data_IF_319538144926
#
_entry.id   IF_319538144926
#
_cell.length_a   1.000
_cell.length_b   1.000
_cell.length_c   1.000
_cell.angle_alpha   90.00
_cell.angle_beta   90.00
_cell.angle_gamma   90.00
#
_symmetry.space_group_name_H-M   'P 1'
#
loop_
_entity.id
_entity.type
_entity.pdbx_description
1 polymer ?
#
# COMPACT_ATOMS: atom_id res chain seq x y z
N UNK A 1 7.51 9.02 5.08
CA UNK A 1 6.23 8.14 5.27
C UNK A 1 5.25 7.77 4.15
N UNK A 2 4.78 7.13 3.61
CA UNK A 2 3.77 6.73 2.55
C UNK A 2 2.52 6.93 3.53
N UNK A 3 1.29 7.13 2.59
CA UNK A 3 0.04 7.59 3.00
C UNK A 3 -0.30 5.93 3.57
N UNK A 4 0.04 4.76 3.00
CA UNK A 4 -0.47 3.52 3.32
C UNK A 4 0.09 3.15 4.18
N UNK A 5 1.65 3.82 5.46
CA UNK A 5 2.07 3.41 6.44
C UNK A 5 1.57 4.45 7.43
N UNK A 6 0.81 5.46 6.88
CA UNK A 6 -0.01 6.14 8.12
C UNK A 6 -1.47 5.60 8.10
N UNK A 7 -1.90 5.37 7.39
CA UNK A 7 -3.13 4.22 7.25
C UNK A 7 -2.78 2.89 8.71
N UNK A 8 -1.71 2.81 8.14
CA UNK A 8 -1.66 1.14 9.12
C UNK A 8 -1.44 1.60 10.26
N UNK A 9 -0.66 2.66 11.08
CA UNK A 9 0.12 3.39 12.02
C UNK A 9 -1.35 3.61 12.84
N UNK A 10 -2.58 4.76 12.34
CA UNK A 10 -3.64 5.07 12.91
C UNK A 10 -4.83 3.88 12.94
N UNK A 11 -4.47 2.82 12.35
CA UNK A 11 -5.36 1.75 12.61
C UNK A 11 -4.36 0.80 13.52
N UNK A 12 -3.74 0.55 13.71
CA UNK A 12 -2.85 -0.40 15.04
C UNK A 12 -3.22 0.92 15.80
N UNK A 13 -2.24 1.94 16.06
CA UNK A 13 -3.06 2.75 17.32
C UNK A 13 -4.58 3.26 17.70
N UNK A 14 -5.64 2.95 16.64
CA UNK A 14 -7.11 3.19 17.17
C UNK A 14 -7.46 1.63 17.73
N UNK A 15 -6.97 0.55 17.28
CA UNK A 15 -7.10 -0.68 17.94
C UNK A 15 -6.38 -0.82 19.67
N UNK A 16 -5.49 -0.49 19.38
CA UNK A 16 -4.36 -0.57 20.28
C UNK A 16 -5.85 0.62 21.62
N UNK A 17 -6.16 1.12 21.57
CA UNK A 17 -7.01 2.19 22.49
C UNK A 17 -8.66 1.49 22.68
N UNK A 18 -8.73 0.02 21.68
CA UNK A 18 -10.24 -0.40 21.59
C UNK A 18 -11.24 0.41 20.83
N UNK A 19 -10.78 2.03 20.17
CA UNK A 19 -11.74 2.03 19.88
C UNK A 19 -12.68 2.14 18.43
N UNK A 20 -13.41 2.10 17.96
CA UNK A 20 -13.93 1.90 16.65
C UNK A 20 -13.70 2.63 15.64
N UNK A 21 -13.96 2.99 14.66
CA UNK A 21 -13.76 3.82 13.19
C UNK A 21 -14.73 5.19 13.45
N UNK A 22 -16.04 4.72 13.78
CA UNK A 22 -16.76 6.00 14.62
C UNK A 22 -16.44 6.91 15.53
N UNK A 23 -15.79 6.32 16.97
CA UNK A 23 -15.24 7.33 18.10
C UNK A 23 -14.38 7.72 17.46
N UNK A 24 -13.05 7.51 16.97
CA UNK A 24 -11.72 7.79 16.24
C UNK A 24 -11.88 9.05 15.16
N UNK A 25 -13.05 8.92 14.21
CA UNK A 25 -13.73 9.68 13.28
C UNK A 25 -14.52 10.82 14.16
N UNK A 26 -15.47 11.03 15.63
CA UNK A 26 -16.05 11.92 15.90
C UNK A 26 -14.83 13.05 16.38
N UNK A 27 -14.04 12.14 17.25
CA UNK A 27 -13.12 12.62 17.85
C UNK A 27 -12.28 13.75 17.28
N UNK A 28 -11.70 13.43 15.92
CA UNK A 28 -10.86 14.32 14.64
C UNK A 28 -11.30 14.69 13.78
N UNK A 29 -12.85 15.13 14.16
CA UNK A 29 -13.38 15.90 13.06
C UNK A 29 -14.04 15.14 11.75
N UNK A 30 -13.97 14.14 11.83
CA UNK A 30 -13.94 13.63 10.50
C UNK A 30 -15.08 12.55 10.04
N UNK A 31 -15.53 12.18 9.28
CA UNK A 31 -16.77 10.75 8.86
C UNK A 31 -15.90 9.43 9.18
N UNK A 32 -16.51 8.72 9.20
CA UNK A 32 -16.20 7.13 9.32
C UNK A 32 -15.61 6.64 8.03
N UNK A 33 -16.17 7.03 7.06
CA UNK A 33 -15.55 6.71 5.96
C UNK A 33 -14.39 7.04 5.43
N UNK A 34 -13.90 8.39 5.89
CA UNK A 34 -12.55 9.21 5.91
C UNK A 34 -11.84 8.30 6.02
N UNK A 35 -11.86 7.85 7.82
CA UNK A 35 -10.99 7.10 8.65
C UNK A 35 -11.04 5.68 7.95
N UNK A 36 -11.63 4.86 7.45
CA UNK A 36 -11.89 4.02 6.78
C UNK A 36 -11.12 4.08 5.35
N UNK A 37 -11.11 4.56 4.71
CA UNK A 37 -10.21 5.13 3.65
C UNK A 37 -9.06 5.47 3.87
N UNK A 38 -8.58 5.93 4.81
CA UNK A 38 -7.19 6.52 5.91
C UNK A 38 -6.34 4.94 6.01
N UNK A 39 -7.45 4.22 6.99
CA UNK A 39 -6.65 3.11 7.39
C UNK A 39 -6.45 2.00 6.10
N UNK A 40 -7.11 2.27 5.21
CA UNK A 40 -7.00 1.42 4.07
C UNK A 40 -6.38 1.85 2.70
N UNK A 41 -5.21 2.84 3.03
CA UNK A 41 -4.24 3.61 2.20
C UNK A 41 -4.53 4.27 0.79
N UNK A 42 -5.92 3.89 0.72
CA UNK A 42 -7.30 4.08 -0.71
C UNK A 42 -7.49 5.62 -0.26
N UNK A 43 -7.37 6.56 0.23
CA UNK A 43 -6.78 7.76 0.78
C UNK A 43 -6.51 8.46 -0.47
N UNK A 44 -6.93 9.47 -1.52
CA UNK A 44 -6.07 9.94 -2.14
C UNK A 44 -4.72 10.76 -1.36
N UNK A 45 -5.30 11.93 -0.68
CA UNK A 45 -4.40 12.79 -0.09
C UNK A 45 -4.94 13.07 1.36
N UNK A 46 -3.76 13.35 2.34
CA UNK A 46 -4.30 14.07 3.43
C UNK A 46 -3.50 15.36 4.06
N UNK A 47 -4.27 16.17 3.91
CA UNK A 47 -3.51 17.43 4.45
C UNK A 47 -2.72 17.26 6.34
N UNK A 48 -1.51 18.04 6.20
CA UNK A 48 -0.77 18.29 7.25
C UNK A 48 -1.96 18.22 8.56
N UNK A 49 -2.49 19.12 8.95
CA UNK A 49 -3.87 19.40 9.72
C UNK A 49 -4.54 18.57 9.90
N UNK A 50 -4.88 17.57 9.16
CA UNK A 50 -6.46 16.54 9.49
C UNK A 50 -5.37 15.34 10.15
N UNK A 51 -3.92 14.93 9.46
CA UNK A 51 -2.93 13.70 9.73
C UNK A 51 -2.61 13.99 11.21
N UNK A 52 -2.08 15.28 11.88
CA UNK A 52 -1.59 15.90 13.11
C UNK A 52 -3.04 15.62 14.01
N UNK A 53 -4.29 16.13 13.63
CA UNK A 53 -5.46 15.94 14.22
C UNK A 53 -5.41 14.33 14.63
N UNK A 54 -5.81 13.40 13.70
CA UNK A 54 -6.08 12.07 13.84
C UNK A 54 -5.04 11.48 15.06
N UNK A 55 -3.65 11.95 14.89
CA UNK A 55 -2.22 11.77 15.47
C UNK A 55 -2.45 12.00 16.85
N UNK A 56 -2.88 13.11 16.75
CA UNK A 56 -3.14 14.01 18.08
C UNK A 56 -3.95 13.06 19.35
N UNK A 57 -5.33 12.99 18.86
CA UNK A 57 -6.13 11.76 19.31
C UNK A 57 -5.83 10.42 19.48
N UNK A 58 -5.07 10.42 18.79
CA UNK A 58 -4.26 8.46 19.40
C UNK A 58 -2.88 8.68 19.89
N UNK A 59 -2.80 10.15 20.74
CA UNK A 59 -1.62 10.30 21.42
C UNK A 59 -0.19 10.30 20.80
N UNK A 60 -0.11 10.37 19.54
CA UNK A 60 0.89 10.45 18.48
C UNK A 60 1.52 11.54 18.37
N UNK A 61 2.61 11.84 17.58
CA UNK A 61 2.96 12.61 17.12
C UNK A 61 4.19 12.69 15.74
N UNK A 62 3.71 12.98 14.92
CA UNK A 62 4.82 13.27 13.53
C UNK A 62 6.50 13.73 14.24
N UNK A 63 7.47 13.19 13.60
CA UNK A 63 8.56 13.80 13.78
C UNK A 63 9.27 13.81 12.71
N UNK A 64 9.75 14.88 12.35
CA UNK A 64 10.84 14.81 11.01
C UNK A 64 11.98 14.64 11.48
N UNK A 65 12.79 13.45 10.44
CA UNK A 65 13.94 13.16 11.07
C UNK A 65 15.17 13.06 9.45
N UNK A 66 16.23 13.27 9.33
CA UNK A 66 17.29 12.81 8.75
C UNK A 66 16.51 11.35 7.72
N UNK A 67 16.08 11.73 6.63
CA UNK A 67 15.96 10.09 6.18
C UNK A 67 17.80 9.60 6.00
N UNK A 68 17.80 8.30 6.86
CA UNK A 68 19.01 7.44 6.67
C UNK A 68 18.78 6.87 5.49
N UNK A 69 19.48 7.45 4.58
CA UNK A 69 20.09 5.83 3.03
C UNK A 69 19.41 4.91 4.11
N UNK A 70 18.63 3.50 3.59
CA UNK A 70 18.69 2.60 4.17
C UNK A 70 19.99 1.57 3.29
N UNK A 71 20.65 0.79 4.00
CA UNK A 71 21.26 -0.55 2.61
C UNK A 71 20.38 -1.24 2.38
N UNK A 72 19.12 -1.08 2.34
CA UNK A 72 18.02 -2.59 2.48
C UNK A 72 17.48 -2.02 0.58
N UNK A 73 17.71 -2.77 -0.02
CA UNK A 73 16.71 -2.57 -1.27
C UNK A 73 15.37 -2.18 -1.37
N UNK A 74 14.90 -1.18 -1.53
CA UNK A 74 13.57 -0.94 -2.19
C UNK A 74 13.01 -1.14 -3.22
N UNK A 75 12.51 -2.15 -2.47
CA UNK A 75 11.58 -3.78 -3.45
C UNK A 75 9.86 -2.41 -4.27
N UNK A 76 9.41 -2.00 -3.81
CA UNK A 76 8.70 -0.93 -4.15
C UNK A 76 9.27 -0.10 -5.53
N UNK A 77 10.00 0.61 -5.05
CA UNK A 77 11.07 1.53 -6.43
C UNK A 77 11.19 0.71 -7.45
N UNK A 78 11.74 -0.56 -7.39
CA UNK A 78 12.97 -1.55 -7.96
C UNK A 78 11.61 -2.23 -8.79
N UNK A 79 10.59 -2.87 -8.35
CA UNK A 79 9.29 -3.31 -8.90
C UNK A 79 8.65 -2.50 -9.73
N UNK A 80 8.60 -1.12 -9.45
CA UNK A 80 7.85 0.09 -10.21
C UNK A 80 8.75 0.46 -11.53
N UNK A 81 9.90 0.74 -11.35
CA UNK A 81 10.64 1.04 -12.18
C UNK A 81 11.17 -0.15 -13.34
N UNK A 82 10.89 -1.58 -12.85
CA UNK A 82 10.67 -1.94 -13.75
C UNK A 82 9.65 -2.63 -15.04
N UNK A 83 8.36 -2.50 -13.64
CA UNK A 83 6.97 -1.98 -14.36
C UNK A 83 7.15 -1.12 -15.27
N UNK A 84 7.32 0.00 -15.14
CA UNK A 84 7.77 1.07 -16.22
C UNK A 84 8.45 1.53 -17.17
N UNK A 85 9.29 0.22 -17.76
CA UNK A 85 10.35 0.85 -18.62
C UNK A 85 10.29 1.19 -19.93
N UNK A 86 9.02 0.49 -20.47
CA UNK A 86 8.49 0.52 -21.69
C UNK A 86 7.53 1.60 -22.03
N UNK A 87 6.83 2.30 -20.93
CA UNK A 87 5.99 3.28 -20.88
C UNK A 87 6.22 4.84 -20.75
N UNK A 88 5.46 5.55 -21.33
CA UNK A 88 5.98 7.14 -21.32
C UNK A 88 5.12 7.49 -20.17
N UNK A 89 4.37 7.41 -19.47
CA UNK A 89 3.99 7.58 -18.00
C UNK A 89 4.17 6.05 -17.49
N UNK A 90 4.87 6.67 -16.07
CA UNK A 90 5.13 5.91 -15.19
C UNK A 90 4.33 5.31 -14.05
N UNK A 91 4.33 4.31 -13.84
CA UNK A 91 3.37 3.97 -12.75
C UNK A 91 4.34 4.25 -11.44
N UNK A 92 3.33 5.41 -10.30
CA UNK A 92 3.77 6.18 -9.34
C UNK A 92 3.45 4.78 -8.06
N UNK A 93 4.97 5.40 -7.10
CA UNK A 93 4.88 3.78 -5.95
C UNK A 93 3.37 4.13 -5.33
N UNK A 94 2.85 4.79 -4.99
CA UNK A 94 1.35 5.08 -4.41
C UNK A 94 0.75 4.56 -4.95
N UNK A 95 0.48 4.35 -6.47
CA UNK A 95 -0.54 3.33 -7.32
C UNK A 95 -0.24 1.92 -7.27
N UNK A 96 0.69 1.76 -7.50
CA UNK A 96 1.43 -0.05 -7.22
C UNK A 96 0.98 -0.38 -5.56
N UNK A 97 1.60 0.10 -4.36
CA UNK A 97 1.09 -0.12 -3.57
C UNK A 97 -0.31 -0.29 -3.41
N UNK A 98 -1.53 0.50 -3.64
CA UNK A 98 -2.65 0.63 -4.01
C UNK A 98 -3.29 -0.28 -4.47
N UNK A 99 -3.05 -0.59 -5.49
CA UNK A 99 -3.22 -2.33 -6.08
C UNK A 99 -2.77 -3.03 -5.16
N UNK A 100 -1.57 -3.14 -4.17
CA UNK A 100 -1.25 -4.78 -3.99
C UNK A 100 -2.31 -4.78 -3.19
N UNK A 101 -2.58 -3.59 -2.35
CA UNK A 101 -3.14 -3.49 -0.69
C UNK A 101 -5.13 -4.07 -1.25
N UNK A 102 -5.45 -3.45 -2.49
CA UNK A 102 -6.42 -3.63 -2.68
C UNK A 102 -6.96 -4.76 -3.36
N UNK A 103 -6.24 -5.34 -4.40
CA UNK A 103 -6.64 -6.23 -5.30
C UNK A 103 -7.29 -5.42 -6.41
N UNK A 104 -6.84 -4.67 -6.74
CA UNK A 104 -7.98 -3.56 -7.69
C UNK A 104 -6.39 -2.67 -8.43
N UNK A 105 -6.96 -2.25 -10.00
CA UNK A 105 -5.62 -2.35 -11.15
C UNK A 105 -6.89 -1.12 -11.70
N UNK A 106 -6.10 0.56 -11.83
CA UNK A 106 -6.91 1.35 -13.00
C UNK A 106 -7.07 0.68 -14.33
N UNK A 107 -7.63 1.11 -15.00
CA UNK A 107 -7.69 0.58 -16.28
C UNK A 107 -6.49 0.74 -17.12
N UNK A 108 -6.03 1.88 -17.19
CA UNK A 108 -5.00 2.46 -17.55
C UNK A 108 -4.07 2.68 -16.92
N UNK A 109 -3.41 1.36 -16.11
CA UNK A 109 -2.01 0.40 -15.40
C UNK A 109 -2.03 -0.43 -15.59
N UNK A 110 -3.08 -1.53 -16.14
CA UNK A 110 -2.75 -2.97 -16.32
C UNK A 110 -2.01 -3.27 -17.01
N UNK A 111 -1.02 -2.08 -18.40
CA UNK A 111 -0.35 -2.94 -19.09
C UNK A 111 0.96 -2.60 -18.00
N UNK A 112 1.43 -1.87 -17.19
CA UNK A 112 2.16 -1.78 -16.16
C UNK A 112 2.12 -3.27 -15.04
N UNK A 113 0.97 -3.58 -15.17
CA UNK A 113 0.56 -4.82 -14.31
C UNK A 113 1.14 -6.08 -15.06
N UNK A 114 0.89 -6.47 -16.05
CA UNK A 114 1.31 -7.05 -17.18
C UNK A 114 2.92 -7.02 -17.32
N UNK A 115 3.73 -6.44 -16.96
CA UNK A 115 4.98 -6.25 -17.02
C UNK A 115 5.62 -6.65 -15.79
N UNK A 116 4.94 -6.17 -14.41
CA UNK A 116 5.46 -6.37 -13.12
C UNK A 116 5.07 -7.99 -12.93
N UNK A 117 4.03 -8.43 -13.72
CA UNK A 117 4.18 -10.03 -13.01
C UNK A 117 4.69 -10.89 -13.81
N UNK A 118 5.15 -10.41 -15.41
CA UNK A 118 5.92 -11.46 -16.77
C UNK A 118 7.63 -11.19 -16.49
N UNK A 119 7.85 -9.75 -16.13
CA UNK A 119 9.00 -9.55 -16.08
C UNK A 119 10.17 -9.07 -15.21
N UNK A 120 9.52 -8.71 -13.98
CA UNK A 120 10.03 -8.42 -12.73
C UNK A 120 10.56 -10.02 -12.20
N UNK A 121 11.72 -9.76 -11.90
CA UNK A 121 12.35 -10.87 -11.32
C UNK A 121 11.92 -11.21 -9.90
N UNK A 122 11.86 -12.26 -9.69
CA UNK A 122 10.98 -12.91 -8.47
C UNK A 122 11.05 -12.77 -7.41
N UNK A 123 12.88 -12.58 -7.64
CA UNK A 123 13.52 -12.21 -5.97
C UNK A 123 12.96 -10.54 -5.16
N UNK A 124 12.56 -9.59 -6.64
CA UNK A 124 12.25 -8.30 -6.22
C UNK A 124 10.78 -8.43 -6.16
N UNK A 125 10.01 -9.15 -6.63
CA UNK A 125 8.58 -9.38 -6.42
C UNK A 125 8.32 -9.94 -5.33
N UNK A 126 8.54 -10.79 -4.69
CA UNK A 126 8.55 -11.24 -3.20
C UNK A 126 8.99 -10.33 -2.19
N UNK A 127 10.44 -9.43 -2.23
CA UNK A 127 10.56 -8.30 -1.54
C UNK A 127 9.18 -7.26 -1.55
N UNK A 128 9.17 -7.10 -2.88
CA UNK A 128 7.93 -6.30 -2.95
C UNK A 128 6.56 -6.46 -2.17
N UNK A 129 6.06 -7.99 -1.94
CA UNK A 129 5.07 -8.45 -1.45
C UNK A 129 5.46 -8.38 0.03
N UNK A 130 6.15 -9.19 0.27
CA UNK A 130 7.08 -8.73 2.10
C UNK A 130 7.18 -6.97 2.45
N UNK A 131 7.44 -6.08 1.66
CA UNK A 131 7.32 -4.95 1.55
C UNK A 131 5.98 -4.15 2.14
N UNK A 132 5.25 -3.99 1.20
CA UNK A 132 3.56 -4.02 0.96
C UNK A 132 2.97 -4.57 2.35
N UNK A 133 3.44 -6.30 2.61
CA UNK A 133 2.78 -7.27 3.58
C UNK A 133 2.47 -6.62 4.81
N UNK A 134 3.62 -5.69 5.09
CA UNK A 134 3.62 -5.17 6.79
C UNK A 134 2.49 -4.22 7.20
N UNK A 135 1.79 -3.52 5.47
CA UNK A 135 0.24 -3.01 5.91
C UNK A 135 -0.64 -3.55 5.62
N UNK A 136 -1.04 -4.96 5.60
CA UNK A 136 -2.03 -5.57 5.32
C UNK A 136 -2.16 -6.57 6.07
N UNK A 137 -3.19 -7.87 6.53
CA UNK A 137 -3.27 -8.41 7.26
C UNK A 137 -2.84 -9.50 6.23
N UNK A 138 -1.60 -10.29 7.18
CA UNK A 138 -1.20 -11.89 6.72
C UNK A 138 -1.76 -12.12 6.15
N UNK A 139 -0.93 -12.97 4.36
CA UNK A 139 -1.28 -13.22 3.21
C UNK A 139 -2.01 -12.24 1.87
N UNK A 140 -2.68 -11.11 2.63
CA UNK A 140 -4.14 -10.50 1.98
C UNK A 140 -3.08 -9.60 0.46
N UNK A 141 -1.72 -9.48 0.61
CA UNK A 141 -0.88 -8.82 -0.53
C UNK A 141 -1.11 -10.21 -1.15
N UNK A 142 -0.33 -11.22 -1.11
CA UNK A 142 -0.14 -12.32 -1.81
C UNK A 142 -1.63 -12.53 -2.71
N UNK A 143 -2.49 -12.81 -1.98
CA UNK A 143 -3.94 -13.22 -2.09
C UNK A 143 -4.20 -12.13 -3.40
N UNK A 144 -4.31 -10.63 -2.94
CA UNK A 144 -4.63 -9.34 -4.02
C UNK A 144 -3.77 -9.88 -5.40
N UNK A 145 -2.71 -9.86 -5.38
CA UNK A 145 -1.64 -10.32 -6.95
C UNK A 145 -2.32 -11.48 -7.39
N UNK A 146 -2.25 -12.45 -6.96
CA UNK A 146 -2.89 -13.52 -7.47
C UNK A 146 -4.18 -13.37 -8.21
N UNK A 147 -5.29 -12.36 -7.61
CA UNK A 147 -6.57 -11.79 -8.18
C UNK A 147 -6.17 -11.11 -9.36
N UNK A 148 -5.27 -10.42 -8.95
CA UNK A 148 -4.83 -9.38 -10.43
C UNK A 148 -4.08 -10.07 -11.55
N UNK A 149 -3.17 -11.12 -11.07
CA UNK A 149 -2.87 -12.12 -11.99
C UNK A 149 -4.29 -13.11 -12.62
N UNK A 150 -4.82 -13.38 -12.13
CA UNK A 150 -5.99 -14.03 -12.60
C UNK A 150 -6.74 -12.72 -13.65
N UNK A 151 -7.04 -11.69 -13.18
CA UNK A 151 -7.79 -10.40 -13.62
C UNK A 151 -7.45 -10.42 -14.98
N UNK A 152 -5.87 -10.20 -15.24
CA UNK A 152 -4.96 -9.84 -16.07
C UNK A 152 -5.05 -10.81 -17.21
N UNK A 153 -5.18 -12.07 -16.76
CA UNK A 153 -5.35 -13.55 -17.78
C UNK A 153 -4.15 -13.78 -17.49
N UNK A 154 -2.69 -13.82 -16.78
CA UNK A 154 -1.34 -14.14 -17.04
C UNK A 154 -1.04 -15.32 -16.35
N UNK A 155 -1.20 -16.52 -17.48
CA UNK A 155 -0.93 -18.03 -17.03
C UNK A 155 0.21 -18.17 -16.48
N UNK A 156 1.29 -17.65 -16.65
CA UNK A 156 2.33 -17.82 -16.25
C UNK A 156 2.83 -16.95 -14.87
N UNK A 157 2.95 -17.30 -13.69
CA UNK A 157 3.06 -16.50 -12.39
C UNK A 157 3.95 -17.24 -11.74
N UNK A 158 4.62 -16.71 -10.64
CA UNK A 158 5.46 -17.51 -9.60
C UNK A 158 4.61 -18.99 -9.33
N UNK A 159 5.26 -19.86 -8.87
CA UNK A 159 5.09 -20.79 -7.86
C UNK A 159 4.59 -20.26 -6.58
N UNK A 160 5.03 -19.89 -5.85
CA UNK A 160 4.54 -19.38 -4.79
C UNK A 160 3.48 -18.58 -4.81
N UNK A 161 3.11 -18.04 -5.84
CA UNK A 161 1.45 -16.79 -6.04
C UNK A 161 0.69 -17.70 -6.25
N UNK A 162 0.69 -19.34 -6.69
CA UNK A 162 -0.10 -20.04 -6.92
C UNK A 162 -0.76 -20.92 -5.86
N UNK A 163 0.33 -20.81 -5.10
CA UNK A 163 -0.21 -21.34 -3.42
C UNK A 163 -0.48 -20.75 -2.47
N UNK A 164 -1.17 -19.51 -2.67
CA UNK A 164 -1.65 -19.15 -1.44
C UNK A 164 -2.55 -18.83 -1.07
#
# INVERSE_FOLDING_TARGET
>A
MRLQEFGYVVRKARRAREMTQAELAKSAGLSRTTINQIENGVFPDIGMNKAQGILATLGLALQIQPVRRSSRPNFVRMARSSASVSFREKLSEGELVRALLTGRVPVNRRPHFRVLLREVPPGVLKGLVEDVGKWAKPGRVVQNLADIATQLRIRRVPQWLTNA
#
